data_IF_289763033930
#
_entry.id   IF_289763033930
#
_cell.length_a   1.000
_cell.length_b   1.000
_cell.length_c   1.000
_cell.angle_alpha   90.00
_cell.angle_beta   90.00
_cell.angle_gamma   90.00
#
_symmetry.space_group_name_H-M   'P 1'
#
loop_
_entity.id
_entity.type
_entity.pdbx_description
1 polymer ?
#
# COMPACT_ATOMS: atom_id res chain seq x y z
N UNK A 1 -32.60 25.53 12.50
CA UNK A 1 -31.62 25.10 12.99
C UNK A 1 -30.89 26.47 13.52
N UNK A 2 -30.68 26.88 14.80
CA UNK A 2 -29.29 27.43 14.81
C UNK A 2 -28.11 28.19 13.94
N UNK A 3 -27.89 29.25 13.75
CA UNK A 3 -26.77 29.65 12.70
C UNK A 3 -26.57 31.04 13.42
N UNK A 4 -24.76 30.81 12.83
CA UNK A 4 -23.84 32.00 13.26
C UNK A 4 -24.09 32.99 12.07
N UNK A 5 -23.40 34.26 12.18
CA UNK A 5 -22.89 35.10 10.82
C UNK A 5 -21.28 35.37 11.04
N UNK A 6 -20.53 34.62 9.48
CA UNK A 6 -19.10 34.85 9.18
C UNK A 6 -18.56 35.48 8.38
N UNK A 7 -17.58 36.45 8.81
CA UNK A 7 -17.75 36.97 7.16
C UNK A 7 -15.91 36.76 6.81
N UNK A 8 -15.43 36.85 5.74
CA UNK A 8 -14.12 36.92 5.15
C UNK A 8 -14.02 37.86 4.20
N UNK A 9 -12.88 37.99 3.21
CA UNK A 9 -12.72 38.89 2.18
C UNK A 9 -13.55 39.10 1.06
N UNK A 10 -14.81 38.26 0.91
CA UNK A 10 -15.66 38.14 -0.12
C UNK A 10 -17.07 38.28 0.31
N UNK A 11 -17.31 38.33 1.50
CA UNK A 11 -18.34 39.05 2.57
C UNK A 11 -19.09 38.22 3.30
N UNK A 12 -20.16 37.99 3.86
CA UNK A 12 -20.74 37.42 5.16
C UNK A 12 -21.46 36.39 4.49
N UNK A 13 -21.20 35.40 5.24
CA UNK A 13 -22.76 34.19 5.22
C UNK A 13 -23.49 33.68 6.20
N UNK A 14 -24.06 33.30 6.48
CA UNK A 14 -24.84 31.92 7.57
C UNK A 14 -24.51 30.61 7.23
N UNK A 15 -23.88 30.33 8.68
CA UNK A 15 -23.37 28.80 8.91
C UNK A 15 -23.93 28.70 9.97
N UNK A 16 -24.50 26.88 10.01
CA UNK A 16 -25.16 26.31 11.10
C UNK A 16 -24.64 26.96 12.40
N UNK A 17 -24.91 26.81 13.80
CA UNK A 17 -24.18 27.38 14.80
C UNK A 17 -23.24 26.54 15.60
N UNK A 18 -23.66 25.00 15.05
CA UNK A 18 -23.17 23.89 15.70
C UNK A 18 -21.88 23.23 15.10
N UNK A 19 -21.92 23.43 14.15
CA UNK A 19 -20.31 23.14 13.39
C UNK A 19 -19.09 24.03 13.91
N UNK A 20 -18.11 23.10 13.63
CA UNK A 20 -16.53 23.67 14.13
C UNK A 20 -15.85 24.55 13.00
N UNK A 21 -16.26 24.25 11.49
CA UNK A 21 -15.52 24.30 10.49
C UNK A 21 -16.57 26.07 10.46
N UNK A 22 -15.97 26.62 9.52
CA UNK A 22 -16.02 28.34 9.37
C UNK A 22 -16.46 28.55 8.00
N UNK A 23 -16.11 30.07 7.63
CA UNK A 23 -16.62 30.49 6.04
C UNK A 23 -16.16 29.98 5.24
N UNK A 24 -14.60 29.66 5.38
CA UNK A 24 -14.04 28.70 4.16
C UNK A 24 -14.07 27.96 3.40
N UNK A 25 -14.15 26.58 4.59
CA UNK A 25 -15.17 25.21 4.68
C UNK A 25 -16.26 25.13 4.00
N UNK A 26 -17.40 26.91 4.32
CA UNK A 26 -18.37 26.21 3.37
C UNK A 26 -18.47 26.54 1.90
N UNK A 27 -17.64 27.65 1.39
CA UNK A 27 -17.25 28.05 0.46
C UNK A 27 -16.13 26.42 -0.54
N UNK A 28 -15.43 26.17 0.18
CA UNK A 28 -15.02 24.92 -0.39
C UNK A 28 -16.29 23.71 -0.82
N UNK A 29 -17.31 23.59 0.20
CA UNK A 29 -18.32 22.64 -0.20
C UNK A 29 -18.92 23.16 -1.41
N UNK A 30 -19.39 24.31 -1.52
CA UNK A 30 -20.31 25.08 -2.66
C UNK A 30 -19.66 24.71 -3.33
N UNK A 31 -18.09 25.32 -3.52
CA UNK A 31 -17.36 25.23 -5.09
C UNK A 31 -16.98 23.97 -5.29
N UNK A 32 -16.79 23.06 -4.49
CA UNK A 32 -16.05 21.43 -4.98
C UNK A 32 -16.96 20.60 -4.82
N UNK A 33 -17.83 20.71 -5.32
CA UNK A 33 -19.37 18.85 -4.71
C UNK A 33 -19.17 17.91 -5.76
N UNK A 34 -17.52 17.72 -5.56
CA UNK A 34 -17.12 16.41 -7.09
C UNK A 34 -17.26 15.49 -6.93
N UNK A 35 -16.88 14.45 -5.66
CA UNK A 35 -16.77 13.13 -5.70
C UNK A 35 -17.60 12.40 -4.59
N UNK A 36 -18.17 13.82 -3.55
CA UNK A 36 -18.27 13.06 -2.37
C UNK A 36 -18.04 12.42 -1.84
N UNK A 37 -16.26 12.41 -1.53
CA UNK A 37 -15.52 11.64 -0.78
C UNK A 37 -14.90 12.90 0.47
N UNK A 38 -14.63 12.32 1.22
CA UNK A 38 -13.74 13.50 1.92
C UNK A 38 -12.31 12.48 2.19
N UNK A 39 -11.69 13.77 2.98
CA UNK A 39 -10.03 13.32 2.84
C UNK A 39 -10.12 11.85 4.17
N UNK A 40 -8.85 11.05 3.62
CA UNK A 40 -8.68 9.51 5.24
C UNK A 40 -8.92 10.20 6.01
N UNK A 41 -9.35 9.25 7.24
CA UNK A 41 -8.56 9.65 8.47
C UNK A 41 -7.30 10.03 8.73
N UNK A 42 -6.76 9.06 8.54
CA UNK A 42 -4.85 9.59 8.26
C UNK A 42 -4.27 10.49 7.87
N UNK A 43 -5.13 11.23 7.32
CA UNK A 43 -4.85 12.77 6.64
C UNK A 43 -5.53 13.91 7.81
N UNK A 44 -6.28 13.47 7.87
CA UNK A 44 -6.91 14.62 9.39
C UNK A 44 -6.14 14.37 10.17
N UNK A 45 -5.88 13.06 10.68
CA UNK A 45 -4.54 12.57 12.14
C UNK A 45 -3.11 13.24 11.53
N UNK A 46 -2.32 13.02 10.44
CA UNK A 46 -1.14 13.87 9.88
C UNK A 46 -1.34 15.55 10.10
N UNK A 47 -2.57 16.27 9.50
CA UNK A 47 -3.02 17.74 9.22
C UNK A 47 -2.84 17.86 10.94
N UNK A 48 -3.43 17.47 11.65
CA UNK A 48 -3.87 17.41 13.12
C UNK A 48 -2.49 17.56 13.80
N UNK A 49 -1.61 16.63 13.51
CA UNK A 49 -0.47 16.25 14.44
C UNK A 49 0.60 17.11 13.49
N UNK A 50 0.42 17.64 12.68
CA UNK A 50 1.56 19.11 12.27
C UNK A 50 0.78 20.42 12.94
N UNK A 51 -0.36 20.52 12.85
CA UNK A 51 -0.88 21.78 13.56
C UNK A 51 -0.47 21.93 15.24
N UNK A 52 -0.60 21.01 15.50
CA UNK A 52 -0.36 20.63 17.43
C UNK A 52 1.09 21.25 17.35
N UNK A 53 2.10 20.58 16.94
CA UNK A 53 2.93 20.73 16.31
C UNK A 53 3.79 22.45 16.01
N UNK A 54 2.89 22.56 14.90
CA UNK A 54 3.29 23.79 14.92
C UNK A 54 2.63 24.94 16.22
N UNK A 55 1.92 24.91 16.77
CA UNK A 55 1.24 25.74 17.75
C UNK A 55 2.18 25.41 19.10
N UNK A 56 2.50 24.37 19.39
CA UNK A 56 3.48 23.97 20.58
C UNK A 56 5.15 24.94 20.58
N UNK A 57 5.57 24.64 19.31
CA UNK A 57 6.47 25.18 18.58
C UNK A 57 6.33 26.77 19.07
N UNK A 58 5.92 27.33 18.03
CA UNK A 58 5.42 28.63 17.96
C UNK A 58 5.34 29.62 19.82
N UNK A 59 4.65 28.68 20.62
CA UNK A 59 4.05 28.80 21.71
C UNK A 59 5.46 29.23 22.72
N UNK A 60 6.43 27.77 22.16
CA UNK A 60 7.68 27.84 23.07
C UNK A 60 8.79 28.82 22.55
N UNK A 61 8.54 29.46 20.91
CA UNK A 61 9.70 29.95 21.07
C UNK A 61 9.08 31.71 20.92
N UNK A 62 7.89 31.70 22.01
CA UNK A 62 7.35 33.14 22.37
C UNK A 62 6.62 33.98 21.55
N UNK A 63 6.35 33.29 20.30
CA UNK A 63 5.50 33.74 19.42
C UNK A 63 4.08 33.83 19.24
N UNK A 64 3.28 32.58 20.01
CA UNK A 64 2.30 32.31 20.09
C UNK A 64 1.60 32.57 21.82
N UNK A 65 0.51 33.38 21.85
CA UNK A 65 0.54 33.77 23.46
C UNK A 65 0.25 32.13 24.30
N UNK A 66 0.89 32.15 25.22
CA UNK A 66 0.99 30.72 25.68
C UNK A 66 -0.66 30.27 25.96
N UNK A 67 -1.70 31.03 26.30
CA UNK A 67 -3.01 30.46 26.66
C UNK A 67 -3.38 30.08 25.43
N UNK A 68 -3.73 31.01 24.29
CA UNK A 68 -3.62 30.53 23.15
C UNK A 68 -3.66 29.13 21.99
N UNK A 69 -1.66 28.68 22.51
CA UNK A 69 -1.22 28.12 22.14
C UNK A 69 -1.58 27.07 22.56
N UNK A 70 -1.97 26.74 23.92
CA UNK A 70 -2.32 25.68 24.80
C UNK A 70 -3.89 25.53 24.76
N UNK A 71 -4.69 25.91 24.26
CA UNK A 71 -5.90 25.84 23.65
C UNK A 71 -5.93 24.82 22.11
N UNK A 72 -5.14 25.80 21.31
CA UNK A 72 -5.15 25.08 19.87
C UNK A 72 -4.33 23.41 20.17
N UNK A 73 -3.36 23.24 21.03
CA UNK A 73 -2.90 21.98 22.14
C UNK A 73 -3.84 21.11 21.90
N UNK A 74 -4.52 21.11 22.96
CA UNK A 74 -5.65 20.90 23.32
C UNK A 74 -7.41 20.26 22.47
N UNK A 75 -7.40 21.12 21.49
CA UNK A 75 -8.26 21.22 20.43
C UNK A 75 -7.41 20.30 19.86
N UNK A 76 -6.81 20.40 19.39
CA UNK A 76 -5.79 19.03 17.90
C UNK A 76 -5.54 17.69 19.31
N UNK A 77 -5.65 17.12 20.31
CA UNK A 77 -5.58 16.23 20.84
C UNK A 77 -7.07 15.61 21.38
N UNK A 78 -7.99 16.42 21.62
CA UNK A 78 -8.97 15.95 21.24
C UNK A 78 -10.05 15.04 19.72
N UNK A 79 -9.31 15.83 18.59
CA UNK A 79 -9.02 15.64 18.05
C UNK A 79 -8.64 14.08 17.37
N UNK A 80 -7.30 14.12 17.54
CA UNK A 80 -6.43 13.02 17.84
C UNK A 80 -7.53 11.83 18.53
N UNK A 81 -7.76 12.12 19.50
CA UNK A 81 -8.48 10.88 20.00
C UNK A 81 -9.91 10.31 19.61
N UNK A 82 -10.43 11.33 18.19
CA UNK A 82 -11.30 10.81 17.59
C UNK A 82 -12.20 11.53 17.84
N UNK A 83 -12.47 12.91 18.30
CA UNK A 83 -13.75 13.53 18.57
C UNK A 83 -13.62 14.63 17.47
N UNK A 84 -14.71 15.29 16.92
CA UNK A 84 -14.75 16.04 15.87
C UNK A 84 -14.47 15.77 14.44
N UNK A 85 -14.46 14.21 14.34
CA UNK A 85 -14.08 13.55 12.83
C UNK A 85 -14.97 14.18 12.14
N UNK A 86 -16.33 13.96 12.11
CA UNK A 86 -17.37 15.07 10.99
C UNK A 86 -17.22 15.94 10.69
N UNK A 87 -16.13 17.25 11.38
CA UNK A 87 -15.87 18.38 11.13
C UNK A 87 -15.52 18.68 9.47
N UNK A 88 -14.70 17.62 9.37
CA UNK A 88 -14.00 17.86 8.21
C UNK A 88 -14.48 17.67 6.46
N UNK A 89 -15.63 18.07 6.10
CA UNK A 89 -16.31 17.81 4.97
C UNK A 89 -15.92 18.21 3.57
N UNK A 90 -14.73 18.49 3.77
CA UNK A 90 -14.54 19.35 2.42
C UNK A 90 -14.21 17.59 1.11
N UNK A 91 -14.35 18.12 -0.28
CA UNK A 91 -14.14 17.07 -0.96
C UNK A 91 -12.56 16.75 -1.54
N UNK A 92 -12.31 15.21 -1.89
CA UNK A 92 -10.67 15.27 -2.02
C UNK A 92 -10.46 16.21 -3.27
N UNK A 93 -11.06 16.50 -4.04
CA UNK A 93 -11.26 17.48 -5.34
C UNK A 93 -11.62 18.98 -5.10
N UNK A 94 -10.43 19.43 -4.19
CA UNK A 94 -10.46 20.89 -3.72
C UNK A 94 -9.63 21.88 -4.28
N UNK A 95 -9.41 22.94 -4.03
CA UNK A 95 -8.39 23.58 -4.32
C UNK A 95 -7.07 23.33 -4.66
N UNK A 96 -6.12 23.67 -5.70
CA UNK A 96 -5.19 23.19 -5.67
C UNK A 96 -4.32 23.93 -4.81
N UNK A 97 -3.17 23.16 -4.53
CA UNK A 97 -1.65 22.87 -2.93
C UNK A 97 -2.77 22.48 -2.13
N UNK A 98 -4.03 22.84 -1.62
CA UNK A 98 -4.77 22.19 -0.65
C UNK A 98 -5.27 23.27 -0.12
N UNK A 99 -5.36 23.91 0.14
CA UNK A 99 -6.03 25.62 0.73
C UNK A 99 -7.62 24.98 1.35
N UNK A 100 -8.01 24.33 0.52
CA UNK A 100 -9.58 24.19 1.20
C UNK A 100 -9.82 23.44 2.70
N UNK A 101 -8.63 22.09 2.14
CA UNK A 101 -8.85 21.10 3.48
C UNK A 101 -8.11 21.93 4.74
N UNK A 102 -7.16 22.50 4.33
CA UNK A 102 -6.17 23.14 5.30
C UNK A 102 -6.27 24.43 6.19
N UNK A 103 -7.74 25.07 5.42
CA UNK A 103 -8.32 25.97 6.28
C UNK A 103 -9.36 25.26 7.15
N UNK A 104 -10.09 24.45 7.20
CA UNK A 104 -11.05 23.63 7.50
C UNK A 104 -10.45 23.08 8.63
N UNK A 105 -8.92 22.62 8.55
CA UNK A 105 -8.23 22.10 9.76
C UNK A 105 -8.30 23.50 10.89
N UNK A 106 -7.63 24.31 10.38
CA UNK A 106 -7.51 25.39 11.16
C UNK A 106 -8.80 26.11 11.41
N UNK A 107 -9.98 26.05 11.03
CA UNK A 107 -11.08 26.84 11.19
C UNK A 107 -11.73 25.85 12.52
N UNK A 108 -11.96 24.76 12.41
CA UNK A 108 -12.39 23.66 13.68
C UNK A 108 -11.13 23.65 14.79
N UNK A 109 -9.92 24.06 14.53
CA UNK A 109 -9.11 23.95 15.65
C UNK A 109 -8.88 25.20 16.27
N UNK A 110 -9.39 26.21 15.41
CA UNK A 110 -9.66 27.70 16.48
C UNK A 110 -11.44 27.91 17.02
N UNK A 111 -12.44 27.55 16.99
CA UNK A 111 -13.39 27.65 16.88
C UNK A 111 -13.43 26.17 18.00
N UNK A 112 -12.72 25.50 18.27
CA UNK A 112 -12.59 24.53 19.36
C UNK A 112 -11.60 25.53 20.42
N UNK A 113 -10.68 25.58 20.17
CA UNK A 113 -9.82 26.59 20.81
C UNK A 113 -10.51 27.54 21.84
N UNK A 114 -11.24 28.55 20.72
CA UNK A 114 -12.23 29.59 21.74
C UNK A 114 -13.12 29.06 22.52
N UNK A 115 -13.99 28.11 22.59
CA UNK A 115 -14.72 27.50 23.24
C UNK A 115 -14.10 27.03 24.27
N UNK A 116 -12.79 26.31 24.69
CA UNK A 116 -11.59 25.91 25.63
C UNK A 116 -11.44 27.10 26.38
N UNK A 117 -11.22 28.63 25.66
CA UNK A 117 -11.56 29.79 26.36
C UNK A 117 -12.21 30.18 26.85
N UNK A 118 -13.33 29.58 26.79
CA UNK A 118 -15.14 30.18 27.03
C UNK A 118 -15.40 31.00 26.41
N UNK A 119 -15.13 31.20 25.18
CA UNK A 119 -15.68 32.12 23.79
C UNK A 119 -16.89 31.13 22.84
N UNK A 120 -17.44 32.04 22.59
CA UNK A 120 -18.06 31.44 21.38
C UNK A 120 -17.78 31.01 19.36
N UNK A 121 -18.01 30.08 19.50
CA UNK A 121 -17.61 29.61 18.01
C UNK A 121 -18.16 30.96 16.67
N UNK A 122 -16.72 31.33 15.88
CA UNK A 122 -16.79 32.49 15.55
C UNK A 122 -16.20 33.52 16.05
N UNK A 123 -15.92 33.25 17.40
CA UNK A 123 -15.21 34.86 17.60
C UNK A 123 -13.79 34.89 17.63
N UNK A 124 -13.54 35.55 16.03
CA UNK A 124 -12.23 34.87 15.98
C UNK A 124 -11.26 36.18 16.07
N UNK A 125 -11.71 37.19 17.05
CA UNK A 125 -11.06 38.42 17.52
C UNK A 125 -10.46 37.40 19.04
N UNK A 126 -11.07 36.11 19.72
CA UNK A 126 -9.83 35.05 20.61
C UNK A 126 -9.20 34.54 19.76
N UNK A 127 -9.30 33.88 18.87
CA UNK A 127 -8.81 32.70 17.99
C UNK A 127 -8.91 33.09 16.80
N UNK A 128 -8.33 33.89 15.69
CA UNK A 128 -8.30 33.48 14.83
C UNK A 128 -7.44 32.57 13.67
N UNK A 129 -8.31 31.94 12.75
CA UNK A 129 -7.67 30.57 12.12
C UNK A 129 -6.21 31.08 11.41
N UNK A 130 -6.21 32.17 10.58
CA UNK A 130 -5.17 32.96 9.73
C UNK A 130 -3.47 32.71 10.85
N UNK A 131 -4.50 33.59 12.19
CA UNK A 131 -3.35 34.22 12.74
C UNK A 131 -2.47 33.45 13.96
N UNK A 132 -3.59 32.00 14.25
CA UNK A 132 -2.49 31.34 15.36
C UNK A 132 -3.06 29.80 15.05
N UNK A 133 -3.96 28.94 14.57
CA UNK A 133 -3.02 27.83 13.96
C UNK A 133 -2.94 28.22 13.13
N UNK A 134 -2.50 28.99 12.01
CA UNK A 134 -1.86 29.17 11.05
C UNK A 134 -0.68 29.92 11.44
N UNK A 135 0.02 30.50 12.52
CA UNK A 135 0.80 31.44 12.53
C UNK A 135 2.55 30.92 11.97
N UNK A 136 2.82 32.09 11.16
CA UNK A 136 4.16 31.24 10.22
C UNK A 136 3.74 30.32 9.11
N UNK A 137 3.27 30.07 8.89
CA UNK A 137 2.73 28.47 7.84
C UNK A 137 1.80 29.42 6.44
N UNK A 138 2.15 28.55 5.51
CA UNK A 138 1.77 28.66 4.45
C UNK A 138 0.43 27.39 4.04
N UNK A 139 -0.34 26.98 3.44
CA UNK A 139 -0.92 25.65 2.70
C UNK A 139 0.52 24.94 1.79
N UNK A 140 0.85 25.88 1.68
CA UNK A 140 2.63 25.17 0.40
C UNK A 140 3.21 24.53 1.23
N UNK A 141 3.80 24.79 2.31
CA UNK A 141 4.34 23.82 3.07
C UNK A 141 3.91 22.75 3.99
N UNK A 142 2.40 23.78 4.68
CA UNK A 142 2.19 22.66 5.84
C UNK A 142 1.14 21.26 5.08
N UNK A 143 0.37 21.25 3.78
CA UNK A 143 -0.24 20.39 3.30
C UNK A 143 0.78 19.16 2.50
N UNK A 144 2.19 19.89 2.17
CA UNK A 144 3.23 18.67 1.39
C UNK A 144 3.60 18.03 2.57
N UNK A 145 3.74 18.85 3.70
CA UNK A 145 4.35 18.01 5.06
C UNK A 145 3.31 16.75 5.35
N UNK A 146 2.30 17.09 5.68
CA UNK A 146 0.90 16.59 6.04
C UNK A 146 0.91 15.29 5.14
N UNK A 147 0.86 15.11 4.30
CA UNK A 147 0.66 14.64 3.12
C UNK A 147 1.69 13.21 3.21
N UNK A 148 3.21 14.17 3.42
CA UNK A 148 3.91 12.78 3.82
C UNK A 148 4.17 12.03 5.41
N UNK A 149 3.75 12.58 6.17
CA UNK A 149 3.25 12.49 7.34
C UNK A 149 2.00 11.12 7.25
N UNK A 150 0.76 11.47 6.83
CA UNK A 150 -0.12 10.43 6.18
C UNK A 150 0.28 9.30 5.58
N UNK A 151 1.33 9.34 4.60
CA UNK A 151 1.69 8.34 3.57
C UNK A 151 2.51 7.32 4.58
N UNK A 152 3.81 8.16 5.39
CA UNK A 152 4.61 7.48 6.63
C UNK A 152 4.21 6.50 7.60
N UNK A 153 2.60 7.32 7.83
CA UNK A 153 1.85 6.48 9.09
C UNK A 153 1.10 5.66 8.55
N UNK A 154 0.67 5.66 7.20
CA UNK A 154 -0.34 4.01 6.73
C UNK A 154 0.53 3.52 6.05
N UNK A 155 1.92 3.55 6.14
CA UNK A 155 2.58 2.47 5.85
C UNK A 155 3.01 2.15 6.90
N UNK A 156 3.39 2.15 8.51
CA UNK A 156 3.25 1.38 9.44
C UNK A 156 2.26 0.50 9.30
N UNK A 157 1.22 0.41 8.62
CA UNK A 157 -0.01 -0.77 8.78
C UNK A 157 0.11 -1.67 8.19
N UNK A 158 1.22 -1.38 6.46
CA UNK A 158 1.07 -2.23 5.40
C UNK A 158 2.24 -2.84 5.51
N UNK A 159 3.16 -2.33 6.15
CA UNK A 159 4.56 -3.22 6.33
C UNK A 159 4.53 -4.57 7.37
N UNK A 160 3.71 -4.85 8.74
CA UNK A 160 3.14 -6.06 8.83
C UNK A 160 2.04 -6.92 8.22
N UNK A 161 1.44 -5.81 7.37
CA UNK A 161 0.82 -6.62 6.43
C UNK A 161 1.50 -7.66 5.84
N UNK A 162 2.22 -6.71 4.94
CA UNK A 162 2.76 -7.49 3.66
C UNK A 162 4.21 -8.58 4.21
N UNK A 163 5.10 -8.49 5.45
CA UNK A 163 5.39 -9.10 6.74
C UNK A 163 4.75 -10.42 6.67
N UNK A 164 3.87 -10.41 7.23
CA UNK A 164 2.54 -11.58 7.48
C UNK A 164 2.37 -12.49 6.28
N UNK A 165 2.00 -11.66 5.02
CA UNK A 165 1.80 -12.37 3.96
C UNK A 165 2.84 -13.45 3.13
N UNK A 166 4.17 -12.50 3.00
CA UNK A 166 5.34 -13.34 2.67
C UNK A 166 5.78 -14.05 3.64
N UNK A 167 5.43 -14.27 5.43
CA UNK A 167 5.94 -15.39 6.12
C UNK A 167 4.84 -16.52 5.89
N UNK A 168 3.57 -16.10 5.21
CA UNK A 168 2.57 -17.37 4.91
C UNK A 168 3.13 -17.85 3.78
N UNK A 169 3.06 -17.62 2.94
CA UNK A 169 4.28 -17.86 1.32
C UNK A 169 5.26 -19.04 1.79
N UNK A 170 6.31 -18.49 2.88
CA UNK A 170 7.25 -19.31 3.16
C UNK A 170 7.37 -20.63 3.99
N UNK A 171 6.07 -20.24 4.89
CA UNK A 171 5.39 -21.36 5.66
C UNK A 171 4.62 -22.14 4.66
N UNK A 172 4.07 -22.53 3.70
CA UNK A 172 3.95 -23.14 2.65
C UNK A 172 4.51 -23.25 1.76
N UNK A 173 5.77 -22.84 1.35
CA UNK A 173 6.60 -22.83 0.61
C UNK A 173 7.55 -24.88 1.81
N UNK A 174 7.67 -24.18 2.79
CA UNK A 174 8.39 -25.49 3.64
C UNK A 174 7.37 -26.36 3.82
N UNK A 175 6.10 -26.64 3.76
CA UNK A 175 5.21 -27.44 3.81
C UNK A 175 4.88 -28.52 2.64
N UNK A 176 4.95 -28.11 1.46
CA UNK A 176 4.53 -28.38 0.44
C UNK A 176 5.97 -28.59 -0.34
N UNK A 177 7.52 -28.71 0.46
CA UNK A 177 8.53 -28.97 -0.46
C UNK A 177 8.87 -30.45 -1.00
N UNK A 178 7.61 -31.78 -0.12
CA UNK A 178 7.60 -32.63 -0.26
C UNK A 178 7.39 -32.92 -1.75
N UNK A 179 6.42 -31.92 -2.34
CA UNK A 179 5.39 -32.29 -2.86
C UNK A 179 6.10 -31.81 -4.72
N UNK A 180 6.18 -33.43 -5.00
CA UNK A 180 6.79 -33.18 -6.44
C UNK A 180 6.09 -32.90 -7.85
N UNK A 181 5.51 -31.90 -8.65
CA UNK A 181 5.00 -31.33 -9.67
C UNK A 181 5.95 -31.42 -10.61
N UNK A 182 5.10 -31.29 -11.96
CA UNK A 182 5.14 -30.87 -13.27
C UNK A 182 5.67 -29.09 -13.24
N UNK A 183 6.84 -28.67 -13.57
CA UNK A 183 6.85 -27.30 -13.54
C UNK A 183 6.44 -27.04 -15.17
N UNK A 184 6.10 -25.61 -14.97
CA UNK A 184 5.42 -24.97 -16.88
C UNK A 184 6.45 -24.19 -17.11
N UNK A 185 6.50 -24.30 -18.10
CA UNK A 185 6.82 -23.02 -19.02
C UNK A 185 6.30 -22.36 -20.02
N UNK A 186 5.90 -21.57 -21.17
CA UNK A 186 5.02 -21.31 -21.80
C UNK A 186 3.72 -21.75 -21.56
N UNK A 187 3.32 -22.48 -20.52
CA UNK A 187 2.26 -22.93 -19.61
C UNK A 187 1.93 -24.28 -20.47
N UNK A 188 3.67 -24.44 -20.77
CA UNK A 188 3.74 -26.42 -21.79
C UNK A 188 4.58 -27.37 -20.30
N UNK A 189 4.46 -28.04 -20.20
CA UNK A 189 4.91 -29.34 -19.75
C UNK A 189 6.76 -28.99 -19.80
N UNK A 190 7.11 -28.95 -18.76
CA UNK A 190 8.26 -28.46 -18.25
C UNK A 190 9.13 -29.61 -17.34
N UNK A 191 10.27 -29.34 -17.05
CA UNK A 191 11.08 -30.74 -16.03
C UNK A 191 10.69 -30.01 -14.39
N UNK A 192 10.63 -30.80 -14.02
CA UNK A 192 9.65 -31.44 -12.38
C UNK A 192 10.68 -30.16 -11.34
N UNK A 193 9.41 -29.44 -10.51
CA UNK A 193 10.01 -28.89 -9.53
C UNK A 193 9.51 -29.04 -8.47
N UNK A 194 9.56 -29.05 -6.86
CA UNK A 194 8.84 -28.91 -5.93
C UNK A 194 7.84 -27.58 -5.87
N UNK A 195 6.39 -28.43 -5.33
CA UNK A 195 5.59 -27.03 -5.09
C UNK A 195 5.70 -26.31 -4.22
N UNK A 196 6.55 -26.66 -3.22
CA UNK A 196 7.07 -25.49 -1.76
C UNK A 196 8.09 -24.35 -2.84
N UNK A 197 8.52 -24.94 -3.85
CA UNK A 197 9.80 -23.99 -4.33
C UNK A 197 9.10 -23.05 -4.99
N UNK A 198 8.29 -23.11 -5.76
CA UNK A 198 6.95 -22.44 -6.28
C UNK A 198 6.35 -21.34 -5.33
N UNK A 199 5.83 -21.55 -4.18
CA UNK A 199 5.73 -21.02 -2.79
C UNK A 199 6.93 -19.96 -2.35
N UNK A 200 7.76 -20.48 -2.02
CA UNK A 200 9.18 -19.96 -1.29
C UNK A 200 9.85 -18.84 -2.72
N UNK A 201 10.05 -19.06 -3.89
CA UNK A 201 9.67 -18.04 -4.87
C UNK A 201 8.95 -16.86 -4.70
N UNK A 202 7.49 -17.34 -4.45
CA UNK A 202 6.52 -15.84 -4.27
C UNK A 202 7.11 -14.87 -2.88
N UNK A 203 7.45 -15.85 -1.94
CA UNK A 203 8.16 -15.11 -0.56
C UNK A 203 9.48 -14.27 -0.64
N UNK A 204 10.31 -15.11 -2.03
CA UNK A 204 11.05 -14.50 -1.74
C UNK A 204 10.82 -12.89 -2.85
N UNK A 205 10.22 -12.97 -3.81
CA UNK A 205 9.35 -12.07 -4.61
C UNK A 205 8.93 -10.93 -3.48
N UNK A 206 8.05 -11.05 -2.73
CA UNK A 206 7.64 -10.06 -1.46
C UNK A 206 8.91 -8.97 -0.78
N UNK A 207 9.62 -10.10 -0.47
CA UNK A 207 10.99 -9.66 0.16
C UNK A 207 11.72 -8.70 -0.39
N UNK A 208 11.92 -8.83 -1.74
CA UNK A 208 12.25 -7.39 -2.60
C UNK A 208 11.48 -6.19 -2.87
N UNK A 209 10.06 -6.88 -2.68
CA UNK A 209 9.58 -5.73 -2.61
C UNK A 209 9.21 -4.87 -1.46
N UNK A 210 9.25 -5.73 -0.10
CA UNK A 210 9.25 -4.83 1.06
C UNK A 210 10.19 -3.97 1.17
N UNK A 211 11.68 -4.32 0.62
CA UNK A 211 13.09 -3.26 0.61
C UNK A 211 12.63 -2.14 -0.49
N UNK A 212 11.86 -2.30 -1.66
CA UNK A 212 11.51 -1.44 -2.42
C UNK A 212 10.90 -0.05 -1.67
N UNK A 213 9.58 -0.89 -0.78
CA UNK A 213 8.96 0.14 -0.10
C UNK A 213 9.42 0.74 1.11
N UNK A 214 10.78 0.05 1.65
CA UNK A 214 11.20 0.82 2.90
C UNK A 214 12.23 1.94 2.15
N UNK A 215 12.80 1.78 1.10
CA UNK A 215 13.61 3.25 0.32
C UNK A 215 12.47 4.17 -0.01
N UNK A 216 11.43 3.55 -0.45
CA UNK A 216 10.20 5.34 -0.54
C UNK A 216 9.79 5.84 0.46
N UNK A 217 9.64 4.62 1.58
CA UNK A 217 9.29 4.86 2.61
C UNK A 217 10.41 6.60 3.73
N UNK A 218 11.48 6.40 3.52
CA UNK A 218 12.62 7.00 4.06
C UNK A 218 12.78 8.15 3.18
N UNK A 219 12.14 8.22 2.05
CA UNK A 219 12.07 9.38 1.22
C UNK A 219 10.92 10.30 1.58
N UNK A 220 9.86 10.41 2.32
CA UNK A 220 8.43 10.75 2.76
C UNK A 220 9.09 11.02 4.09
N UNK A 221 10.22 10.93 5.04
CA UNK A 221 10.65 11.09 6.18
C UNK A 221 11.16 12.36 6.08
N UNK A 222 11.56 13.28 4.81
CA UNK A 222 11.82 14.69 4.47
C UNK A 222 10.83 15.38 4.46
N UNK A 223 10.81 16.45 5.81
CA UNK A 223 9.51 17.46 5.69
C UNK A 223 9.71 18.86 5.56
N UNK A 224 8.98 19.86 4.40
CA UNK A 224 9.13 20.89 3.99
C UNK A 224 8.56 22.11 5.10
N UNK A 225 8.49 21.45 6.34
CA UNK A 225 7.73 22.83 7.02
C UNK A 225 8.90 23.42 7.30
N UNK A 226 7.90 24.84 7.58
CA UNK A 226 9.13 25.95 7.69
C UNK A 226 9.50 26.85 6.12
N UNK A 227 8.94 26.36 5.14
CA UNK A 227 9.35 27.08 3.92
C UNK A 227 8.36 28.18 3.41
N UNK A 228 6.82 27.99 4.57
CA UNK A 228 5.90 29.16 4.21
C UNK A 228 5.62 29.26 2.38
N UNK A 229 5.83 30.31 2.00
CA UNK A 229 4.81 30.73 0.45
C UNK A 229 5.94 29.78 -0.35
N UNK A 230 6.69 29.98 -0.47
CA UNK A 230 7.57 29.43 -1.58
C UNK A 230 9.17 28.62 -1.19
N UNK A 231 9.31 28.47 -0.34
CA UNK A 231 10.30 27.70 0.34
C UNK A 231 11.53 28.40 1.00
N UNK A 232 11.32 29.94 1.04
CA UNK A 232 12.43 30.85 1.86
C UNK A 232 11.93 31.14 3.03
N UNK A 233 10.86 30.93 3.96
CA UNK A 233 11.03 30.95 5.53
C UNK A 233 10.67 32.48 5.86
N UNK A 234 9.89 33.20 4.89
CA UNK A 234 9.47 34.20 5.13
C UNK A 234 8.21 34.48 6.30
N UNK A 235 8.34 35.55 7.12
CA UNK A 235 7.66 35.29 8.47
C UNK A 235 7.35 34.06 9.40
N UNK A 236 8.95 33.33 9.36
CA UNK A 236 8.84 32.17 10.07
C UNK A 236 10.28 32.57 11.21
N UNK A 237 9.99 31.83 12.12
CA UNK A 237 11.40 31.75 13.05
C UNK A 237 12.38 30.99 12.95
N UNK A 238 13.57 31.00 12.91
CA UNK A 238 14.56 30.10 12.03
C UNK A 238 14.73 28.98 13.39
N UNK A 239 14.48 28.68 14.26
CA UNK A 239 13.99 27.63 14.93
C UNK A 239 13.46 26.64 14.74
N UNK A 240 11.74 27.15 14.21
CA UNK A 240 10.87 26.86 14.34
C UNK A 240 10.55 25.60 13.69
N UNK A 241 11.42 25.25 12.48
CA UNK A 241 11.31 23.73 11.61
C UNK A 241 11.55 22.89 12.59
N UNK A 242 12.59 22.91 12.96
CA UNK A 242 13.62 21.91 13.38
C UNK A 242 12.71 21.62 14.80
N UNK A 243 12.02 22.49 15.34
CA UNK A 243 11.39 22.25 16.61
C UNK A 243 10.13 21.21 16.53
N UNK A 244 9.22 21.97 14.90
CA UNK A 244 8.05 20.93 14.66
C UNK A 244 8.56 19.92 14.45
N UNK A 245 9.80 19.41 13.44
CA UNK A 245 10.21 18.38 13.22
C UNK A 245 10.52 17.34 14.14
N UNK A 246 11.21 18.14 15.46
CA UNK A 246 11.67 17.04 16.70
C UNK A 246 10.02 16.97 17.41
N UNK A 247 9.16 17.55 17.62
CA UNK A 247 7.85 17.30 18.24
C UNK A 247 7.05 16.34 17.55
N UNK A 248 7.15 16.02 16.31
CA UNK A 248 6.39 15.26 15.22
C UNK A 248 6.89 13.73 15.27
N UNK A 249 8.78 13.86 15.36
CA UNK A 249 9.32 12.60 16.00
C UNK A 249 9.33 12.24 17.43
N UNK A 250 9.19 12.99 18.44
CA UNK A 250 8.59 12.51 19.61
C UNK A 250 7.75 11.85 19.60
N UNK A 251 6.05 12.00 18.95
CA UNK A 251 4.55 12.34 19.35
C UNK A 251 4.80 10.65 18.32
N UNK A 252 5.18 10.27 17.46
CA UNK A 252 5.00 9.23 16.48
C UNK A 252 5.77 7.91 16.42
N UNK A 253 7.10 8.52 16.79
CA UNK A 253 8.26 7.51 17.12
C UNK A 253 9.00 7.02 15.38
N UNK A 254 8.49 8.05 14.39
CA UNK A 254 8.96 8.26 13.14
C UNK A 254 10.36 8.74 12.84
N UNK A 255 10.85 8.62 12.26
CA UNK A 255 12.25 9.28 11.93
C UNK A 255 12.01 10.51 11.14
N UNK A 256 11.42 11.07 11.33
CA UNK A 256 11.11 12.59 10.54
C UNK A 256 12.52 13.33 10.64
N UNK A 257 12.44 14.06 9.50
CA UNK A 257 13.97 15.34 9.13
C UNK A 257 13.20 16.00 8.49
N UNK A 258 14.15 17.52 8.90
CA UNK A 258 13.83 18.76 8.18
C UNK A 258 14.45 18.34 6.73
N UNK A 259 13.60 19.22 5.75
CA UNK A 259 14.42 19.39 5.03
C UNK A 259 15.43 19.95 4.49
N UNK A 260 16.35 19.20 3.37
CA UNK A 260 17.70 20.17 2.81
C UNK A 260 17.67 21.16 2.79
N UNK A 261 16.69 21.51 0.93
CA UNK A 261 15.98 22.56 0.85
C UNK A 261 14.48 22.78 1.07
N UNK A 262 14.18 23.74 1.63
CA UNK A 262 12.45 24.21 1.65
C UNK A 262 11.87 24.15 0.25
N UNK A 263 12.74 24.65 -0.74
CA UNK A 263 12.79 25.42 -1.95
C UNK A 263 11.87 24.08 -2.72
N UNK A 264 12.91 23.26 -2.98
CA UNK A 264 13.27 22.18 -3.75
C UNK A 264 12.04 20.79 -3.02
N UNK A 265 11.69 21.14 -1.78
CA UNK A 265 10.40 19.89 -1.00
C UNK A 265 9.17 20.62 -1.48
N UNK A 266 9.09 22.21 -1.95
CA UNK A 266 7.64 22.66 -2.22
C UNK A 266 7.20 22.30 -3.47
N UNK A 267 8.42 22.55 -4.68
CA UNK A 267 8.39 22.41 -6.14
C UNK A 267 8.45 20.43 -6.48
N UNK A 268 9.32 19.79 -5.68
CA UNK A 268 9.26 18.38 -5.92
C UNK A 268 8.61 17.39 -4.80
N UNK A 269 7.49 16.38 -5.59
CA UNK A 269 7.00 15.76 -4.90
C UNK A 269 7.39 14.24 -5.54
N UNK A 270 8.45 14.06 -5.67
CA UNK A 270 9.39 12.78 -6.02
C UNK A 270 8.98 12.37 -4.48
N UNK A 271 8.97 12.14 -3.49
CA UNK A 271 8.95 11.52 -2.55
C UNK A 271 7.52 10.78 -2.65
N UNK A 272 6.70 11.01 -3.10
CA UNK A 272 5.15 10.55 -3.05
C UNK A 272 5.19 9.37 -4.30
N UNK A 273 6.22 9.94 -5.26
CA UNK A 273 5.76 9.35 -6.63
C UNK A 273 6.41 8.06 -6.30
N UNK A 274 7.57 8.16 -5.69
CA UNK A 274 8.21 7.04 -5.33
C UNK A 274 7.49 5.96 -4.43
N UNK A 275 6.78 6.44 -3.08
CA UNK A 275 6.19 5.57 -2.78
C UNK A 275 4.70 5.58 -3.35
N UNK A 276 4.05 5.72 -4.97
CA UNK A 276 3.33 5.39 -5.85
C UNK A 276 4.00 4.37 -6.34
N UNK A 277 5.02 4.40 -7.09
CA UNK A 277 5.80 3.36 -7.81
C UNK A 277 6.31 2.25 -6.61
N UNK A 278 6.58 2.52 -6.04
CA UNK A 278 6.90 1.05 -4.87
C UNK A 278 5.39 0.12 -4.57
N UNK A 279 4.39 0.91 -4.68
CA UNK A 279 3.17 0.03 -4.55
C UNK A 279 2.72 -0.31 -5.85
N UNK A 280 3.34 0.19 -6.79
CA UNK A 280 2.52 -0.05 -8.05
C UNK A 280 3.18 -1.61 -8.06
N UNK A 281 4.91 -1.71 -8.27
CA UNK A 281 5.90 -2.69 -8.09
C UNK A 281 5.10 -3.99 -7.35
N UNK A 282 4.51 -3.35 -6.43
CA UNK A 282 4.20 -4.42 -5.42
C UNK A 282 3.02 -5.20 -5.54
N UNK A 283 2.11 -4.20 -5.90
CA UNK A 283 0.47 -4.95 -7.21
C UNK A 283 1.29 -5.58 -8.42
N UNK A 284 1.44 -5.39 -9.14
CA UNK A 284 2.32 -6.07 -10.12
C UNK A 284 2.95 -7.60 -9.97
N UNK A 285 3.45 -7.82 -9.22
CA UNK A 285 3.77 -8.80 -8.20
C UNK A 285 3.25 -9.59 -7.95
N UNK A 286 2.34 -9.09 -6.72
CA UNK A 286 0.82 -9.63 -6.61
C UNK A 286 0.17 -10.32 -6.91
N UNK A 287 0.18 -9.67 -8.54
CA UNK A 287 -1.07 -9.89 -9.66
C UNK A 287 -0.42 -11.02 -9.85
N UNK A 288 0.63 -11.25 -10.37
CA UNK A 288 1.24 -12.25 -10.62
C UNK A 288 1.26 -13.35 -10.16
N UNK A 289 1.12 -13.55 -8.89
CA UNK A 289 1.31 -14.58 -7.93
C UNK A 289 -0.12 -15.33 -7.50
N UNK A 290 -0.73 -13.93 -7.60
CA UNK A 290 -2.45 -14.10 -7.17
C UNK A 290 -3.19 -15.67 -8.82
N UNK A 291 -2.67 -14.93 -10.04
CA UNK A 291 -2.94 -15.57 -10.69
C UNK A 291 -2.41 -16.65 -10.95
N UNK A 292 -1.30 -16.75 -10.87
CA UNK A 292 -1.03 -18.58 -10.21
C UNK A 292 -1.98 -19.52 -9.27
N UNK A 293 -2.10 -19.05 -8.57
CA UNK A 293 -2.89 -19.08 -7.49
C UNK A 293 -4.14 -19.29 -8.53
N UNK A 294 -4.64 -18.58 -8.93
CA UNK A 294 -6.17 -18.89 -9.61
C UNK A 294 -6.02 -19.98 -10.76
N UNK A 295 -4.90 -19.86 -11.45
CA UNK A 295 -4.34 -21.00 -12.34
C UNK A 295 -4.19 -22.35 -12.09
N UNK A 296 -3.17 -22.61 -10.66
CA UNK A 296 -3.01 -23.42 -9.78
C UNK A 296 -4.80 -24.53 -9.91
N UNK A 297 -4.89 -23.45 -8.93
CA UNK A 297 -6.72 -23.98 -8.18
C UNK A 297 -7.63 -24.29 -9.17
N UNK A 298 -7.43 -24.17 -10.43
CA UNK A 298 -8.22 -24.27 -11.43
C UNK A 298 -9.05 -25.64 -11.97
N UNK A 299 -10.09 -25.85 -11.88
CA UNK A 299 -11.33 -27.09 -12.09
C UNK A 299 -12.41 -27.66 -10.92
N UNK A 300 -12.82 -28.46 -10.86
CA UNK A 300 -11.14 -29.52 -10.02
C UNK A 300 -10.90 -30.93 -11.36
N UNK A 301 -11.73 -30.95 -12.18
CA UNK A 301 -11.70 -32.14 -13.64
C UNK A 301 -11.28 -31.49 -14.87
N UNK A 302 -11.95 -30.03 -15.15
CA UNK A 302 -11.12 -29.71 -16.73
C UNK A 302 -10.32 -28.64 -16.38
N UNK A 303 -9.36 -28.59 -15.04
CA UNK A 303 -8.04 -27.60 -14.72
C UNK A 303 -7.16 -28.21 -14.46
N UNK A 304 -6.45 -27.72 -13.84
CA UNK A 304 -4.77 -28.25 -13.28
C UNK A 304 -5.05 -29.14 -11.84
N UNK A 305 -5.89 -28.24 -10.87
CA UNK A 305 -6.14 -28.67 -9.58
C UNK A 305 -5.35 -29.36 -8.64
N UNK A 306 -3.77 -28.73 -8.75
CA UNK A 306 -2.52 -29.43 -7.89
C UNK A 306 -2.68 -28.40 -7.04
N UNK A 307 -3.69 -27.43 -6.41
CA UNK A 307 -4.10 -26.82 -5.29
C UNK A 307 -5.54 -26.61 -4.90
N UNK A 308 -5.82 -26.78 -3.33
CA UNK A 308 -7.53 -26.33 -3.49
C UNK A 308 -7.40 -25.17 -2.60
N UNK A 309 -8.07 -24.15 -2.66
CA UNK A 309 -8.56 -22.73 -1.89
C UNK A 309 -9.21 -23.27 -0.71
N UNK A 310 -9.04 -22.39 0.02
CA UNK A 310 -10.58 -22.61 1.27
C UNK A 310 -11.88 -21.85 0.47
N UNK A 311 -12.78 -22.20 1.02
CA UNK A 311 -14.44 -21.93 -0.07
C UNK A 311 -15.04 -21.22 1.39
N UNK A 312 -14.75 -19.97 0.65
CA UNK A 312 -14.84 -18.90 1.38
C UNK A 312 -16.35 -18.31 1.06
N UNK A 313 -17.21 -18.62 0.57
CA UNK A 313 -18.76 -18.15 -0.63
C UNK A 313 -19.04 -19.42 -1.26
N UNK A 314 -19.87 -19.72 -1.49
CA UNK A 314 -20.99 -20.30 -3.08
C UNK A 314 -20.33 -19.51 -4.33
N UNK A 315 -19.46 -20.43 -4.86
CA UNK A 315 -18.98 -19.62 -5.79
C UNK A 315 -20.04 -19.53 -7.63
N UNK A 316 -20.90 -19.53 -6.95
CA UNK A 316 -22.19 -19.30 -8.40
C UNK A 316 -23.64 -19.39 -7.88
N UNK A 317 -24.09 -18.79 -8.39
CA UNK A 317 -25.69 -18.61 -8.06
C UNK A 317 -26.68 -19.78 -8.84
N UNK A 318 -25.99 -20.38 -9.81
CA UNK A 318 -26.83 -21.35 -10.70
C UNK A 318 -26.42 -23.00 -10.44
N UNK A 319 -24.77 -22.97 -10.49
CA UNK A 319 -24.18 -24.40 -10.19
C UNK A 319 -23.97 -24.92 -9.24
N UNK A 320 -24.51 -25.66 -8.28
CA UNK A 320 -24.33 -26.14 -6.92
C UNK A 320 -23.35 -26.70 -6.64
N UNK A 321 -22.43 -26.65 -5.73
CA UNK A 321 -20.98 -26.81 -5.76
C UNK A 321 -20.08 -26.27 -5.92
N UNK A 322 -20.18 -25.13 -7.00
CA UNK A 322 -18.67 -24.51 -7.43
C UNK A 322 -18.40 -23.31 -6.21
N UNK A 323 -16.94 -23.42 -6.44
CA UNK A 323 -16.11 -22.71 -5.71
C UNK A 323 -15.31 -21.98 -6.46
N UNK A 324 -14.81 -20.76 -6.09
CA UNK A 324 -14.14 -19.87 -7.20
C UNK A 324 -13.10 -19.53 -6.17
N UNK A 325 -11.74 -18.85 -6.96
CA UNK A 325 -10.70 -18.39 -6.39
C UNK A 325 -11.23 -16.70 -6.09
N UNK A 326 -12.02 -16.52 -5.01
CA UNK A 326 -12.89 -15.38 -4.92
C UNK A 326 -11.81 -14.69 -4.30
N UNK A 327 -10.53 -14.42 -3.23
CA UNK A 327 -10.30 -13.97 -2.43
C UNK A 327 -8.75 -13.36 -3.63
N UNK A 328 -8.49 -14.27 -4.76
CA UNK A 328 -7.36 -13.95 -5.18
C UNK A 328 -7.86 -13.30 -6.21
N UNK A 329 -9.32 -13.28 -6.97
CA UNK A 329 -10.05 -12.64 -7.95
C UNK A 329 -9.66 -10.79 -7.15
N UNK A 330 -10.66 -10.85 -5.93
CA UNK A 330 -10.68 -9.69 -5.41
C UNK A 330 -9.18 -8.68 -5.06
N UNK A 331 -8.29 -9.83 -4.90
CA UNK A 331 -6.50 -9.02 -4.73
C UNK A 331 -6.26 -8.54 -6.10
N UNK A 332 -6.51 -9.24 -7.25
CA UNK A 332 -6.13 -8.79 -8.24
C UNK A 332 -7.14 -7.27 -8.86
N UNK A 333 -8.61 -7.26 -8.47
CA UNK A 333 -9.09 -5.63 -8.39
C UNK A 333 -8.58 -4.76 -7.60
N UNK A 334 -7.68 -5.15 -6.39
CA UNK A 334 -7.05 -3.65 -5.71
C UNK A 334 -6.03 -3.89 -6.45
N UNK A 335 -5.17 -5.02 -6.92
CA UNK A 335 -3.77 -4.30 -7.24
C UNK A 335 -4.21 -3.67 -8.89
N UNK A 336 -5.38 -3.97 -9.71
CA UNK A 336 -5.81 -3.13 -10.53
C UNK A 336 -5.83 -1.76 -10.01
N UNK A 337 -6.58 -1.40 -9.05
CA UNK A 337 -6.95 0.08 -8.81
C UNK A 337 -5.77 1.01 -8.31
N UNK A 338 -4.34 -0.12 -7.36
CA UNK A 338 -3.48 0.34 -7.14
C UNK A 338 -2.58 1.30 -8.22
N UNK A 339 -3.00 -0.11 -9.52
CA UNK A 339 -1.62 0.68 -10.56
C UNK A 339 -2.64 2.13 -11.23
N UNK A 340 -3.79 1.97 -11.14
CA UNK A 340 -4.36 3.27 -11.70
C UNK A 340 -3.97 4.26 -10.91
N UNK A 341 -4.08 4.40 -9.92
CA UNK A 341 -3.88 5.13 -8.80
C UNK A 341 -2.52 5.81 -8.83
N UNK A 342 -1.18 4.88 -8.54
CA UNK A 342 -0.12 5.13 -9.19
C UNK A 342 0.31 5.87 -10.16
N UNK A 343 -0.38 5.72 -11.47
CA UNK A 343 -0.18 6.41 -12.80
C UNK A 343 -1.11 7.71 -12.72
N UNK A 344 -1.91 8.22 -11.56
CA UNK A 344 -2.85 9.09 -11.58
C UNK A 344 -1.45 10.10 -10.59
N UNK A 345 -0.63 9.48 -9.80
CA UNK A 345 0.04 10.41 -9.03
C UNK A 345 1.58 10.67 -9.96
N UNK A 346 2.06 10.01 -10.77
CA UNK A 346 2.29 9.89 -11.60
C UNK A 346 2.36 11.36 -12.71
N UNK A 347 0.94 11.34 -13.47
CA UNK A 347 0.43 13.08 -13.75
C UNK A 347 0.45 13.94 -12.84
N UNK A 348 -0.13 13.78 -11.54
CA UNK A 348 0.08 14.71 -10.66
C UNK A 348 1.55 15.34 -10.49
N UNK A 349 2.24 14.55 -10.20
CA UNK A 349 3.69 15.21 -10.00
C UNK A 349 4.65 16.23 -11.01
N UNK A 350 4.70 15.54 -11.98
CA UNK A 350 5.08 16.24 -13.39
C UNK A 350 3.80 17.60 -13.50
N UNK A 351 2.78 17.70 -13.19
CA UNK A 351 2.15 18.73 -13.06
C UNK A 351 2.73 20.54 -11.99
N UNK A 352 3.58 19.92 -11.24
CA UNK A 352 4.50 20.98 -10.82
C UNK A 352 4.97 22.23 -11.48
N UNK A 353 4.51 23.68 -11.51
CA UNK A 353 4.84 24.63 -12.33
C UNK A 353 5.87 25.60 -11.11
N UNK A 354 7.05 25.99 -11.49
CA UNK A 354 7.69 27.18 -10.43
C UNK A 354 7.85 27.02 -9.27
N UNK A 355 7.30 27.55 -8.39
CA UNK A 355 8.10 27.33 -6.78
C UNK A 355 7.08 26.48 -6.38
N UNK A 356 5.96 25.65 -7.00
CA UNK A 356 4.75 25.02 -6.25
C UNK A 356 4.57 23.85 -7.28
N UNK A 357 4.04 22.66 -6.88
CA UNK A 357 3.30 21.46 -6.94
C UNK A 357 2.05 21.83 -6.64
N UNK A 358 1.28 22.31 -7.32
CA UNK A 358 -0.53 22.17 -6.94
C UNK A 358 -2.18 20.82 -6.76
N UNK A 359 -1.36 20.11 -7.65
CA UNK A 359 -1.49 18.75 -7.43
C UNK A 359 -1.81 18.25 -6.35
N UNK A 360 -1.37 18.40 -5.35
CA UNK A 360 -0.82 17.78 -4.07
C UNK A 360 -2.44 17.01 -3.49
N UNK A 361 -3.44 17.56 -3.51
CA UNK A 361 -5.06 16.70 -2.68
C UNK A 361 -4.89 15.62 -3.62
N UNK A 362 -4.94 15.49 -5.21
CA UNK A 362 -5.55 14.19 -5.94
C UNK A 362 -3.75 12.95 -5.24
N UNK A 363 -2.63 13.90 -5.33
CA UNK A 363 -1.57 12.76 -4.91
C UNK A 363 -1.68 11.85 -3.10
N UNK A 364 -2.18 12.84 -2.42
CA UNK A 364 -2.49 12.56 -1.16
C UNK A 364 -3.71 11.37 -0.83
N UNK A 365 -4.81 11.77 -1.45
CA UNK A 365 -5.79 10.76 -1.99
C UNK A 365 -5.77 9.06 -2.34
N UNK A 366 -4.91 9.55 -3.37
CA UNK A 366 -4.30 7.89 -4.07
C UNK A 366 -3.31 7.56 -3.42
N UNK A 367 -2.30 8.24 -3.08
CA UNK A 367 -1.18 7.45 -2.17
C UNK A 367 -1.80 6.53 -0.76
N UNK A 368 -2.37 7.55 -0.13
CA UNK A 368 -3.17 7.23 1.14
C UNK A 368 -4.05 6.06 0.94
N UNK A 369 -5.04 6.11 0.13
CA UNK A 369 -5.90 5.21 -0.31
C UNK A 369 -5.50 4.09 -1.12
N UNK A 370 -4.34 4.04 -1.64
CA UNK A 370 -3.55 2.52 -2.31
C UNK A 370 -2.90 2.03 -0.96
N UNK A 371 -2.10 2.81 -0.10
CA UNK A 371 -1.85 1.87 0.78
C UNK A 371 -3.00 1.26 1.99
N UNK A 372 -3.79 1.90 2.32
CA UNK A 372 -5.00 1.39 2.56
C UNK A 372 -5.52 0.40 2.04
N UNK A 373 -5.78 0.11 1.10
CA UNK A 373 -6.26 -1.45 0.48
C UNK A 373 -5.47 -1.99 0.11
N UNK A 374 -4.73 -2.04 -0.46
CA UNK A 374 -3.36 -3.27 -0.36
C UNK A 374 -3.13 -3.55 1.45
N UNK A 375 -2.86 -2.86 2.06
CA UNK A 375 -2.80 -2.83 3.13
C UNK A 375 -4.04 -4.37 3.99
N UNK A 376 -5.30 -4.50 3.71
CA UNK A 376 -6.50 -4.62 3.99
C UNK A 376 -6.80 -5.90 3.32
N UNK A 377 -6.17 -5.81 2.24
CA UNK A 377 -6.31 -6.74 0.92
C UNK A 377 -5.27 -8.06 1.23
N UNK A 378 -4.21 -7.51 1.20
CA UNK A 378 -2.76 -8.88 1.88
C UNK A 378 -3.34 -9.43 3.41
N UNK A 379 -3.68 -8.71 4.16
CA UNK A 379 -4.59 -9.55 5.51
C UNK A 379 -5.67 -10.47 5.00
N UNK A 380 -6.67 -9.58 3.85
CA UNK A 380 -7.38 -11.19 3.63
C UNK A 380 -6.76 -12.43 2.90
N UNK A 381 -5.98 -11.94 2.07
CA UNK A 381 -5.30 -12.93 1.30
C UNK A 381 -4.56 -13.46 1.81
N UNK A 382 -3.83 -13.52 3.01
CA UNK A 382 -3.03 -14.39 3.99
C UNK A 382 -3.71 -15.05 4.75
N UNK A 383 -5.15 -14.36 5.61
CA UNK A 383 -5.67 -15.53 6.42
C UNK A 383 -6.79 -15.64 6.07
N UNK A 384 -7.57 -15.86 4.67
CA UNK A 384 -9.08 -16.23 4.20
C UNK A 384 -8.21 -17.13 2.88
N UNK A 385 -6.88 -17.30 2.22
CA UNK A 385 -6.58 -17.61 1.26
C UNK A 385 -4.85 -18.34 1.53
N UNK A 386 -3.77 -18.07 2.33
CA UNK A 386 -2.91 -18.47 1.41
C UNK A 386 -2.55 -19.75 2.52
N UNK A 387 -3.21 -19.58 4.05
CA UNK A 387 -2.55 -20.48 5.06
C UNK A 387 -3.30 -21.76 4.79
N UNK A 388 -4.66 -20.69 4.26
CA UNK A 388 -5.36 -22.27 4.09
C UNK A 388 -5.43 -23.29 2.88
N UNK A 389 -4.38 -23.10 2.15
CA UNK A 389 -4.05 -23.81 0.70
C UNK A 389 -3.84 -25.07 1.56
N UNK A 390 -4.34 -25.85 0.51
CA UNK A 390 -3.88 -27.57 0.51
C UNK A 390 -4.12 -27.82 -1.20
N UNK A 391 -2.05 -28.67 -0.77
CA UNK A 391 -2.17 -29.61 -1.60
C UNK A 391 -2.44 -30.78 -2.10
N UNK A 392 -3.05 -31.04 -3.68
CA UNK A 392 -3.30 -31.93 -4.26
C UNK A 392 -2.42 -32.63 -4.57
N UNK A 393 -1.53 -33.85 -3.36
CA UNK A 393 0.01 -34.61 -3.91
C UNK A 393 -0.38 -35.33 -5.45
N UNK A 394 -1.72 -36.21 -4.86
CA UNK A 394 -1.58 -37.03 -6.32
C UNK A 394 -1.57 -36.30 -7.53
N UNK A 395 -2.56 -35.63 -8.20
CA UNK A 395 -2.38 -34.66 -9.00
C UNK A 395 -1.45 -34.34 -9.43
N UNK A 396 -0.74 -33.54 -8.39
CA UNK A 396 1.07 -32.84 -8.71
C UNK A 396 1.80 -34.22 -9.10
N UNK A 397 1.69 -35.12 -8.54
CA UNK A 397 2.85 -36.65 -8.49
C UNK A 397 2.70 -37.39 -9.76
N UNK A 398 0.90 -37.22 -10.23
CA UNK A 398 0.58 -37.58 -11.96
C UNK A 398 1.18 -37.09 -13.16
N UNK A 399 1.18 -34.99 -12.80
CA UNK A 399 1.46 -34.91 -13.76
C UNK A 399 3.26 -34.95 -13.93
N UNK A 400 3.33 -34.65 -13.00
CA UNK A 400 5.03 -35.16 -12.81
C UNK A 400 5.40 -36.41 -13.55
N UNK A 401 5.25 -37.24 -13.08
CA UNK A 401 5.19 -38.82 -13.39
C UNK A 401 4.90 -39.08 -15.17
N UNK A 402 3.85 -38.52 -15.70
CA UNK A 402 3.13 -38.59 -16.72
C UNK A 402 3.90 -37.69 -17.95
N UNK A 403 4.41 -36.43 -17.23
CA UNK A 403 4.93 -35.52 -18.08
C UNK A 403 6.55 -36.10 -19.09
N UNK A 404 5.99 -35.79 -20.52
CA UNK A 404 7.69 -36.70 -21.29
C UNK A 404 8.81 -35.34 -21.01
N UNK A 405 8.77 -34.37 -20.29
CA UNK A 405 9.93 -33.36 -19.59
C UNK A 405 10.82 -34.42 -18.61
N UNK A 406 10.03 -35.45 -18.24
CA UNK A 406 10.59 -36.45 -16.58
C UNK A 406 11.97 -36.67 -17.77
N UNK A 407 11.62 -37.47 -18.87
CA UNK A 407 12.95 -37.47 -19.76
C UNK A 407 14.01 -36.75 -20.03
N UNK A 408 14.40 -35.25 -19.10
CA UNK A 408 15.50 -34.77 -19.34
C UNK A 408 16.55 -34.99 -18.39
N UNK A 409 15.79 -35.93 -16.80
CA UNK A 409 16.58 -36.17 -15.78
C UNK A 409 17.91 -37.19 -16.69
N UNK A 410 17.17 -38.24 -17.60
CA UNK A 410 18.19 -39.26 -18.37
C UNK A 410 19.10 -38.65 -19.32
N UNK A 411 19.33 -37.33 -19.81
CA UNK A 411 19.85 -36.59 -20.49
C UNK A 411 21.26 -37.03 -19.93
N UNK A 412 21.95 -36.84 -19.05
CA UNK A 412 23.39 -36.91 -18.42
C UNK A 412 23.73 -38.82 -18.90
N UNK A 413 22.45 -39.37 -18.61
CA UNK A 413 23.05 -40.96 -18.99
C UNK A 413 23.04 -41.70 -19.87
N UNK A 414 22.67 -41.35 -20.80
CA UNK A 414 21.68 -42.29 -21.88
C UNK A 414 22.09 -41.29 -23.17
N UNK A 415 22.18 -39.68 -23.02
CA UNK A 415 22.42 -38.71 -23.95
C UNK A 415 20.98 -38.19 -24.90
N UNK A 416 20.97 -37.29 -25.53
CA UNK A 416 19.87 -36.63 -25.48
C UNK A 416 18.85 -37.44 -26.51
N UNK A 417 19.67 -38.07 -27.80
CA UNK A 417 18.90 -38.48 -29.12
C UNK A 417 18.23 -39.73 -27.99
N UNK A 418 18.73 -40.76 -27.47
CA UNK A 418 18.00 -41.45 -26.48
C UNK A 418 17.09 -41.36 -25.92
N UNK A 419 17.01 -40.36 -25.06
CA UNK A 419 15.98 -39.55 -24.26
C UNK A 419 15.03 -39.42 -24.84
N UNK A 420 15.17 -38.38 -26.07
CA UNK A 420 13.99 -38.22 -27.19
C UNK A 420 12.80 -39.45 -28.03
N UNK A 421 13.99 -40.38 -28.23
CA UNK A 421 13.32 -41.59 -28.43
C UNK A 421 12.52 -42.02 -27.43
N UNK A 422 12.93 -42.21 -26.07
CA UNK A 422 12.40 -42.65 -24.95
C UNK A 422 11.11 -41.97 -24.70
N UNK A 423 10.94 -40.41 -25.02
CA UNK A 423 10.12 -39.33 -25.54
C UNK A 423 8.81 -39.97 -26.00
N UNK A 424 9.32 -40.06 -27.31
CA UNK A 424 8.84 -40.30 -28.73
C UNK A 424 7.66 -42.14 -28.36
N UNK A 425 7.89 -42.72 -27.86
CA UNK A 425 7.74 -44.01 -27.81
C UNK A 425 6.76 -43.77 -26.45
N UNK A 426 7.31 -43.11 -25.84
CA UNK A 426 6.06 -43.06 -24.08
C UNK A 426 5.23 -41.94 -24.78
N UNK A 427 4.62 -41.20 -25.29
CA UNK A 427 3.53 -40.84 -26.19
C UNK A 427 3.04 -41.22 -27.02
N UNK A 428 3.38 -41.97 -27.83
CA UNK A 428 2.83 -43.19 -29.26
C UNK A 428 2.19 -44.17 -28.19
N UNK A 429 2.49 -44.70 -26.92
CA UNK A 429 2.05 -45.77 -26.48
C UNK A 429 1.24 -45.59 -25.26
N UNK A 430 1.26 -44.20 -24.42
CA UNK A 430 0.32 -43.96 -23.43
C UNK A 430 1.36 -44.50 -22.16
N UNK A 431 2.78 -44.67 -22.52
CA UNK A 431 3.29 -45.43 -21.16
C UNK A 431 4.43 -44.58 -20.41
N UNK A 432 4.67 -44.53 -19.11
CA UNK A 432 5.33 -43.58 -18.20
C UNK A 432 6.99 -43.86 -18.95
N UNK A 433 7.81 -42.55 -18.73
CA UNK A 433 9.22 -42.65 -19.23
C UNK A 433 9.80 -43.57 -18.52
N UNK A 434 9.60 -43.66 -17.13
CA UNK A 434 9.71 -44.97 -16.23
C UNK A 434 9.84 -46.20 -16.89
N UNK A 435 8.73 -46.51 -17.24
CA UNK A 435 8.48 -48.13 -17.97
C UNK A 435 9.40 -48.37 -18.86
N UNK A 436 9.50 -47.45 -20.36
CA UNK A 436 10.18 -47.45 -21.20
C UNK A 436 11.47 -47.41 -20.98
N UNK A 437 11.76 -46.53 -19.54
CA UNK A 437 13.61 -46.93 -19.35
C UNK A 437 13.65 -48.41 -19.12
N UNK A 438 13.18 -49.26 -18.27
CA UNK A 438 13.03 -50.39 -17.69
C UNK A 438 13.43 -51.28 -18.93
N UNK A 439 12.41 -51.23 -19.87
CA UNK A 439 11.62 -52.15 -20.89
C UNK A 439 12.70 -51.85 -21.62
N UNK A 440 13.43 -51.18 -21.85
CA UNK A 440 14.62 -51.12 -22.73
C UNK A 440 16.13 -51.01 -22.65
N UNK A 441 16.29 -51.39 -20.61
CA UNK A 441 17.10 -51.92 -19.88
C UNK A 441 18.07 -50.38 -20.42
N UNK A 442 17.97 -48.94 -20.28
CA UNK A 442 18.58 -48.38 -20.29
C UNK A 442 19.56 -47.94 -18.97
N UNK A 443 18.63 -48.20 -17.73
CA UNK A 443 19.62 -48.04 -16.48
C UNK A 443 18.97 -48.92 -15.76
N UNK A 444 19.77 -49.34 -14.56
CA UNK A 444 19.65 -50.46 -13.78
C UNK A 444 18.07 -49.43 -12.92
N UNK A 445 18.10 -50.75 -12.03
CA UNK A 445 16.57 -50.40 -11.02
C UNK A 445 17.36 -48.97 -9.76
N UNK A 446 18.37 -49.30 -9.45
CA UNK A 446 19.53 -48.48 -8.57
C UNK A 446 19.33 -47.24 -9.24
N UNK A 447 20.07 -47.30 -10.74
CA UNK A 447 20.02 -45.68 -11.39
C UNK A 447 18.65 -44.98 -11.67
N UNK A 448 17.59 -45.73 -12.14
CA UNK A 448 16.36 -45.03 -11.85
C UNK A 448 15.65 -44.87 -10.56
N UNK A 449 16.29 -45.30 -9.53
CA UNK A 449 15.80 -45.13 -8.26
C UNK A 449 16.39 -43.65 -7.93
N UNK A 450 17.97 -43.60 -8.40
CA UNK A 450 18.94 -42.16 -8.49
C UNK A 450 18.33 -41.10 -9.09
N UNK A 451 18.24 -41.27 -10.26
CA UNK A 451 17.74 -39.87 -11.60
C UNK A 451 16.29 -39.70 -11.46
N UNK A 452 15.36 -40.46 -10.88
CA UNK A 452 13.97 -40.34 -10.88
C UNK A 452 13.69 -39.88 -9.12
N UNK A 453 14.64 -39.48 -8.31
CA UNK A 453 14.31 -39.32 -6.75
C UNK A 453 14.08 -37.66 -7.19
N UNK A 454 12.96 -37.29 -6.53
CA UNK A 454 12.34 -36.11 -6.46
C UNK A 454 13.33 -34.78 -5.95
N UNK A 455 14.27 -34.91 -4.99
CA UNK A 455 14.71 -33.69 -4.31
C UNK A 455 16.13 -33.54 -5.76
N UNK A 456 16.68 -34.84 -5.99
CA UNK A 456 18.20 -35.08 -6.89
C UNK A 456 17.64 -34.14 -8.35
N UNK A 457 15.96 -34.22 -8.89
CA UNK A 457 15.78 -33.75 -10.16
C UNK A 457 15.20 -32.29 -10.28
N UNK A 458 15.28 -32.03 -8.68
CA UNK A 458 14.58 -30.31 -8.69
C UNK A 458 15.99 -29.54 -7.93
N UNK A 459 17.16 -30.19 -7.63
CA UNK A 459 18.48 -29.36 -6.94
C UNK A 459 19.60 -29.58 -8.21
N UNK A 460 20.65 -28.74 -8.32
CA UNK A 460 21.67 -28.66 -9.25
C UNK A 460 21.98 -30.67 -8.80
N UNK A 461 22.39 -31.39 -9.82
CA UNK A 461 23.04 -32.19 -9.73
C UNK A 461 24.31 -32.88 -9.88
N UNK A 462 24.98 -31.79 -10.96
CA UNK A 462 25.99 -32.87 -11.90
C UNK A 462 27.41 -32.42 -11.10
N UNK A 463 28.25 -33.59 -10.80
CA UNK A 463 29.56 -33.50 -10.05
C UNK A 463 29.33 -33.85 -8.68
N UNK A 464 28.47 -34.38 -8.09
CA UNK A 464 27.90 -35.17 -6.83
C UNK A 464 28.48 -36.11 -6.74
#
# INVERSE_FOLDING_TARGET
MATRIERDALGERELPADVYWGLQTLRAQENFPISGITEPPVMIEAYVLLKKAAAQANTELGLLPEPIGRAIVQAADEILQGNLRDQFPTDIFHQGAGTSFHMNVNEVLANRAIEILGGQKGDYSMVNPNDHPNFGQSTNDTFPTAMRIATRLALRDLFPALDALTDAFAQKGKEFDHVLKSGRTHLQDAVPIRLGQEFAAYAATLRKCRRVLEFAAEAVEELGIGGSAVGTGLNTHPKYRFRVVELLREWTGLPFRPADDLREAMQSQMPIQLVGSALRTLALELTRIVNDLRLLSSGPLTGFAEITLPAVQPGSSIMPGKVNPSIPEMANMVCFQVIGNATTIDYAVQAGQLELNVMMPVMAYNAVYSIQIMTTMMRQLDERCVRGIVANEDKCRWYAETSPSLATALNPYVGYATAAEVVKQALREGRSIIDIVRERNLLTEEQIREVFDPYKMTEPNLGR
#
